data_IF_426906010462
#
_entry.id   IF_426906010462
#
_cell.length_a   1.000
_cell.length_b   1.000
_cell.length_c   1.000
_cell.angle_alpha   90.00
_cell.angle_beta   90.00
_cell.angle_gamma   90.00
#
_symmetry.space_group_name_H-M   'P 1'
#
loop_
_entity.id
_entity.type
_entity.pdbx_description
1 polymer ?
#
# COMPACT_ATOMS: atom_id res chain seq x y z
N UNK A 1 14.68 -12.03 -12.62
CA UNK A 1 14.32 -12.50 -11.42
C UNK A 1 13.11 -11.04 -11.33
N UNK A 2 12.73 -10.18 -11.60
CA UNK A 2 11.99 -9.37 -11.50
C UNK A 2 11.63 -8.88 -9.69
N UNK A 3 12.45 -8.50 -9.02
CA UNK A 3 11.89 -8.20 -7.66
C UNK A 3 10.94 -6.59 -7.64
N UNK A 4 9.81 -6.72 -8.55
CA UNK A 4 8.71 -6.41 -7.93
C UNK A 4 8.82 -5.13 -7.11
N UNK A 5 8.91 -5.71 -5.96
CA UNK A 5 9.02 -4.74 -4.26
C UNK A 5 10.48 -4.12 -4.51
N UNK A 6 11.37 -3.98 -5.00
CA UNK A 6 12.59 -3.67 -4.70
C UNK A 6 11.90 -2.50 -6.34
N UNK A 7 11.71 -2.55 -7.30
CA UNK A 7 11.06 -1.80 -8.41
C UNK A 7 10.12 -0.24 -7.49
N UNK A 8 9.08 -1.11 -6.90
CA UNK A 8 8.37 -0.36 -6.28
C UNK A 8 8.98 0.87 -4.99
N UNK A 9 9.95 -0.21 -4.34
CA UNK A 9 11.08 0.44 -3.47
C UNK A 9 11.96 1.81 -3.79
N UNK A 10 12.28 1.40 -4.86
CA UNK A 10 13.04 2.96 -5.82
C UNK A 10 12.25 3.46 -5.87
N UNK A 11 11.51 3.24 -6.59
CA UNK A 11 10.34 4.40 -6.95
C UNK A 11 10.01 5.55 -6.13
N UNK A 12 9.56 4.36 -4.85
CA UNK A 12 9.56 5.55 -3.47
C UNK A 12 10.44 6.28 -3.07
N UNK A 13 11.83 5.73 -3.15
CA UNK A 13 12.59 6.46 -2.43
C UNK A 13 13.13 7.55 -3.41
N UNK A 14 13.24 7.30 -4.78
CA UNK A 14 13.73 8.07 -5.48
C UNK A 14 13.05 8.95 -6.39
N UNK A 15 11.63 8.75 -6.76
CA UNK A 15 10.38 9.93 -6.92
C UNK A 15 9.83 10.58 -6.26
N UNK A 16 9.17 9.66 -5.20
CA UNK A 16 8.31 10.00 -4.24
C UNK A 16 9.38 10.93 -2.96
N UNK A 17 10.22 10.64 -2.67
CA UNK A 17 10.91 10.78 -1.64
C UNK A 17 10.56 10.50 -0.10
N UNK A 18 10.39 9.13 0.04
CA UNK A 18 9.65 8.36 0.86
C UNK A 18 10.93 7.72 1.63
N UNK A 19 10.86 7.59 3.14
CA UNK A 19 12.31 7.99 4.08
C UNK A 19 11.70 6.21 5.02
N UNK A 20 12.55 5.27 5.18
CA UNK A 20 12.54 4.19 5.78
C UNK A 20 11.67 3.32 4.90
N UNK A 21 11.74 2.76 4.28
CA UNK A 21 11.42 1.95 3.01
C UNK A 21 11.68 0.55 3.38
N UNK A 22 11.38 -0.40 4.00
CA UNK A 22 11.40 -1.43 4.83
C UNK A 22 10.13 -2.62 3.95
N UNK A 23 10.90 -3.89 3.81
CA UNK A 23 9.98 -5.03 3.46
C UNK A 23 9.41 -5.67 4.87
N UNK A 24 8.03 -5.55 4.70
CA UNK A 24 7.58 -6.33 5.75
C UNK A 24 8.18 -7.77 5.45
N UNK A 25 8.59 -8.43 6.87
CA UNK A 25 9.16 -10.09 7.05
C UNK A 25 8.13 -10.96 6.87
N UNK A 26 6.57 -9.88 6.99
CA UNK A 26 5.44 -11.15 6.59
C UNK A 26 5.35 -11.22 5.43
N UNK A 27 5.16 -12.38 5.16
CA UNK A 27 4.58 -12.65 3.74
C UNK A 27 3.54 -13.49 3.77
N UNK A 28 2.33 -13.12 2.76
CA UNK A 28 1.15 -13.66 2.59
C UNK A 28 0.92 -14.77 1.53
N UNK A 29 0.94 -16.20 1.74
CA UNK A 29 0.36 -17.00 0.10
C UNK A 29 -0.93 -16.94 -0.19
N UNK A 30 -1.00 -15.60 -1.35
CA UNK A 30 -2.16 -15.91 -1.78
C UNK A 30 -2.22 -17.16 -3.23
N UNK A 31 -3.40 -17.14 -3.86
CA UNK A 31 -3.99 -18.34 -5.00
C UNK A 31 -2.67 -18.36 -5.57
N UNK A 32 -2.24 -20.16 -6.12
CA UNK A 32 -1.30 -20.13 -7.00
C UNK A 32 0.31 -20.10 -6.72
N UNK A 33 0.17 -20.09 -4.97
CA UNK A 33 1.44 -20.22 -4.26
C UNK A 33 2.34 -18.99 -4.23
N UNK A 34 1.79 -17.61 -5.08
CA UNK A 34 2.17 -16.12 -5.26
C UNK A 34 2.87 -16.00 -3.51
N UNK A 35 3.81 -15.27 -3.33
CA UNK A 35 3.95 -14.76 -2.09
C UNK A 35 4.18 -13.17 -2.59
N UNK A 36 3.30 -12.58 -1.37
CA UNK A 36 2.34 -11.68 -1.51
C UNK A 36 3.71 -10.77 0.03
N UNK A 37 4.54 -9.43 -0.80
CA UNK A 37 5.24 -9.07 0.38
C UNK A 37 4.65 -7.91 0.38
N UNK A 38 4.39 -7.29 1.28
CA UNK A 38 4.28 -5.42 1.46
C UNK A 38 5.58 -4.77 2.01
N UNK A 39 5.98 -3.50 1.90
CA UNK A 39 6.21 -2.65 1.88
C UNK A 39 5.39 -1.62 2.87
N UNK A 40 6.70 -1.38 4.22
CA UNK A 40 6.23 -0.22 4.59
C UNK A 40 7.47 1.33 4.31
N UNK A 41 6.81 2.28 4.26
CA UNK A 41 7.70 3.37 4.48
C UNK A 41 6.88 4.93 4.52
N UNK A 42 7.33 5.88 5.28
CA UNK A 42 6.92 6.78 5.89
C UNK A 42 7.25 8.43 4.47
N UNK A 43 6.09 8.51 3.91
CA UNK A 43 5.45 9.68 3.35
C UNK A 43 6.55 10.93 4.08
N UNK A 44 7.36 11.93 3.17
CA UNK A 44 8.14 12.77 3.87
C UNK A 44 7.16 14.20 3.43
N UNK A 45 5.47 14.34 2.66
CA UNK A 45 4.81 14.73 2.81
C UNK A 45 3.09 14.72 2.85
N UNK A 46 2.23 15.25 3.66
CA UNK A 46 0.63 14.84 3.81
C UNK A 46 0.42 14.23 2.20
N UNK A 47 -0.05 12.64 2.50
CA UNK A 47 -0.40 12.58 1.24
C UNK A 47 -1.93 12.16 1.00
N UNK A 48 -2.50 12.71 1.72
CA UNK A 48 -4.02 13.27 1.83
C UNK A 48 -4.85 14.25 2.87
N UNK A 49 -5.54 15.26 2.47
CA UNK A 49 -6.47 16.36 3.03
C UNK A 49 -7.00 15.49 4.18
N UNK A 50 -7.08 14.18 4.25
CA UNK A 50 -7.95 13.92 5.90
C UNK A 50 -6.79 13.41 6.53
N UNK A 51 -5.91 13.83 6.52
CA UNK A 51 -4.95 13.46 7.79
C UNK A 51 -5.17 14.66 8.30
N UNK A 52 -5.89 15.53 8.46
CA UNK A 52 -5.90 16.96 9.21
C UNK A 52 -6.99 16.41 10.30
N UNK A 53 -7.85 15.21 9.87
CA UNK A 53 -8.90 15.38 11.21
C UNK A 53 -8.86 15.02 12.45
N UNK A 54 -7.77 13.91 12.90
CA UNK A 54 -7.89 12.92 13.35
C UNK A 54 -6.79 13.45 14.75
N UNK A 55 -5.90 13.99 14.68
CA UNK A 55 -5.14 14.27 15.65
C UNK A 55 -4.86 15.95 16.22
N UNK A 56 -5.39 16.81 16.72
CA UNK A 56 -5.06 17.59 17.47
C UNK A 56 -4.40 17.00 18.92
N UNK A 57 -3.56 16.51 19.36
CA UNK A 57 -2.47 15.73 20.28
C UNK A 57 -1.65 14.93 19.63
N UNK A 58 -0.15 15.62 19.65
CA UNK A 58 1.01 15.23 19.85
C UNK A 58 1.60 14.70 18.19
N UNK A 59 2.99 15.62 17.70
CA UNK A 59 3.29 14.65 16.40
C UNK A 59 3.17 14.91 15.47
N UNK A 60 3.37 15.79 14.70
CA UNK A 60 3.56 15.70 12.93
C UNK A 60 4.37 14.58 12.64
N UNK A 61 4.39 13.50 12.66
CA UNK A 61 5.07 12.93 12.29
C UNK A 61 4.57 11.78 11.52
N UNK A 62 4.57 11.44 10.16
CA UNK A 62 3.98 10.98 9.09
C UNK A 62 3.81 9.48 9.44
N UNK A 63 2.73 8.94 9.30
CA UNK A 63 2.26 7.61 9.63
C UNK A 63 3.05 6.83 9.03
N UNK A 64 3.17 5.90 9.12
CA UNK A 64 4.14 4.79 8.56
C UNK A 64 2.69 4.09 7.51
N UNK A 65 3.04 4.14 6.50
CA UNK A 65 2.08 3.69 5.33
C UNK A 65 2.69 2.20 4.93
N UNK A 66 1.49 1.36 4.75
CA UNK A 66 1.79 0.23 4.24
C UNK A 66 1.24 -0.13 2.60
N UNK A 67 2.62 0.08 1.95
CA UNK A 67 2.44 -0.74 0.37
C UNK A 67 2.69 -1.63 -0.56
N UNK A 68 1.62 -2.11 -1.17
CA UNK A 68 1.26 -3.30 -1.52
C UNK A 68 1.86 -3.23 -2.96
N UNK A 69 2.84 -3.90 -3.52
CA UNK A 69 3.66 -3.79 -4.87
C UNK A 69 2.80 -4.53 -5.61
N UNK A 70 1.90 -4.19 -6.87
CA UNK A 70 0.96 -5.32 -7.87
C UNK A 70 1.47 -5.43 -8.83
N UNK A 71 1.57 -6.38 -9.77
CA UNK A 71 2.06 -5.71 -11.12
C UNK A 71 0.73 -6.08 -12.07
N UNK A 72 0.75 -4.87 -12.73
CA UNK A 72 -0.20 -4.63 -13.75
C UNK A 72 -1.39 -5.85 -14.60
N UNK A 73 -0.47 -6.66 -14.48
CA UNK A 73 -1.18 -7.88 -14.85
C UNK A 73 -2.37 -8.38 -14.47
N UNK A 74 -1.67 -8.54 -12.69
CA UNK A 74 -2.50 -9.16 -11.94
C UNK A 74 -4.04 -8.05 -11.80
N UNK A 75 -3.42 -6.86 -11.53
CA UNK A 75 -4.82 -5.94 -11.62
C UNK A 75 -5.47 -6.01 -12.25
N UNK A 76 -5.66 -6.40 -13.60
CA UNK A 76 -6.09 -6.37 -14.91
C UNK A 76 -6.82 -7.55 -15.00
N UNK A 77 -6.37 -9.01 -14.71
CA UNK A 77 -6.71 -10.18 -14.76
C UNK A 77 -7.79 -10.49 -13.30
N UNK A 78 -7.93 -8.76 -12.23
CA UNK A 78 -8.90 -9.28 -11.30
C UNK A 78 -8.45 -10.18 -10.11
N UNK A 79 -7.45 -10.24 -10.15
CA UNK A 79 -6.62 -11.24 -8.96
C UNK A 79 -6.92 -10.00 -7.60
N UNK A 80 -7.05 -8.83 -8.16
CA UNK A 80 -6.77 -7.98 -6.84
C UNK A 80 -8.51 -7.91 -6.27
N UNK A 81 -9.01 -9.03 -5.77
CA UNK A 81 -10.18 -9.03 -5.24
C UNK A 81 -10.23 -8.72 -3.57
N UNK A 82 -11.16 -7.80 -3.03
CA UNK A 82 -11.44 -7.55 -1.90
C UNK A 82 -11.09 -8.88 -0.71
N UNK A 83 -11.53 -9.80 -1.41
CA UNK A 83 -11.13 -11.28 -0.35
C UNK A 83 -9.39 -11.20 0.11
N UNK A 84 -8.74 -10.65 -0.71
CA UNK A 84 -7.43 -10.56 -1.18
C UNK A 84 -6.72 -9.40 -0.16
N UNK A 85 -7.55 -8.24 -0.16
CA UNK A 85 -7.39 -7.07 0.49
C UNK A 85 -7.46 -7.07 1.93
N UNK A 86 -8.74 -7.65 2.23
CA UNK A 86 -8.96 -8.23 3.24
C UNK A 86 -7.78 -8.95 4.34
N UNK A 87 -7.52 -10.34 3.89
CA UNK A 87 -6.13 -11.19 4.24
C UNK A 87 -5.25 -10.31 4.38
N UNK A 88 -4.82 -9.12 3.91
CA UNK A 88 -3.74 -8.46 3.77
C UNK A 88 -3.57 -7.06 4.93
N UNK A 89 -5.05 -7.06 5.22
CA UNK A 89 -4.99 -5.87 5.95
C UNK A 89 -5.16 -6.87 7.62
N UNK A 90 -6.03 -8.03 7.70
CA UNK A 90 -5.64 -8.75 8.70
C UNK A 90 -4.29 -9.69 8.78
N UNK A 91 -3.54 -10.05 8.36
CA UNK A 91 -2.64 -10.69 8.50
C UNK A 91 -1.26 -9.97 8.55
N UNK A 92 -1.01 -9.49 7.81
CA UNK A 92 0.28 -8.04 7.14
C UNK A 92 0.14 -6.91 7.99
N UNK A 93 -1.11 -6.10 7.88
CA UNK A 93 -1.26 -4.91 8.55
C UNK A 93 -1.20 -4.66 9.94
N UNK A 94 -1.51 -4.10 10.74
CA UNK A 94 -1.83 -3.49 12.20
C UNK A 94 -3.55 -3.56 12.09
N UNK A 95 -3.73 -3.89 13.42
CA UNK A 95 -5.46 -3.78 13.51
C UNK A 95 -5.77 -2.35 13.25
N UNK A 96 -4.78 -1.06 13.25
CA UNK A 96 -5.16 0.50 13.46
C UNK A 96 -4.94 0.70 12.03
N UNK A 97 -4.85 -0.67 10.98
CA UNK A 97 -4.57 0.07 9.72
C UNK A 97 -5.93 0.27 9.15
N UNK A 98 -6.19 1.60 8.17
CA UNK A 98 -7.66 1.85 7.89
C UNK A 98 -7.16 2.16 6.42
N UNK A 99 -6.09 2.06 6.01
CA UNK A 99 -5.57 2.21 4.42
C UNK A 99 -4.07 1.80 3.79
N UNK A 100 -4.33 1.38 2.74
CA UNK A 100 -3.30 0.63 1.87
C UNK A 100 -2.82 1.20 1.04
N UNK A 101 -1.69 1.78 0.47
CA UNK A 101 -1.33 1.82 -0.51
C UNK A 101 -0.85 1.01 -1.63
N UNK A 102 -1.62 0.96 -2.98
CA UNK A 102 -0.99 -0.30 -3.86
C UNK A 102 -0.19 0.75 -4.87
N UNK A 103 0.83 -0.34 -5.03
CA UNK A 103 1.85 0.26 -6.14
C UNK A 103 1.60 -0.59 -7.03
N UNK A 104 1.15 -0.37 -8.21
CA UNK A 104 0.78 -0.92 -9.03
C UNK A 104 2.08 -0.77 -10.21
N UNK A 105 2.65 -1.47 -10.50
CA UNK A 105 4.07 -1.56 -11.52
C UNK A 105 3.70 -1.84 -12.89
N UNK A 106 4.02 -1.21 -13.93
CA UNK A 106 3.24 -1.40 -15.23
C UNK A 106 4.69 -2.34 -15.85
N UNK A 107 4.27 -2.50 -17.19
CA UNK A 107 5.35 -3.65 -18.13
C UNK A 107 6.28 -2.25 -18.99
N UNK A 108 6.07 -0.84 -18.23
CA UNK A 108 6.80 0.09 -19.25
C UNK A 108 7.98 0.87 -17.96
N UNK A 109 7.59 0.18 -16.96
CA UNK A 109 8.16 1.01 -15.60
C UNK A 109 7.73 2.00 -14.77
N UNK A 110 7.03 2.09 -15.05
CA UNK A 110 5.63 3.24 -15.05
C UNK A 110 5.04 2.51 -13.05
N UNK A 111 4.94 3.51 -12.32
CA UNK A 111 4.51 2.69 -10.89
C UNK A 111 3.21 3.92 -10.58
N UNK A 112 2.11 3.06 -10.74
CA UNK A 112 0.93 4.16 -10.09
C UNK A 112 0.30 3.73 -8.82
N UNK A 113 -0.17 4.86 -8.21
CA UNK A 113 -0.60 4.53 -6.45
C UNK A 113 -2.00 5.26 -6.65
N UNK A 114 -2.41 3.91 -6.04
CA UNK A 114 -3.84 3.79 -5.63
C UNK A 114 -3.68 3.45 -3.92
N UNK A 115 -4.75 4.33 -3.23
CA UNK A 115 -5.25 4.03 -2.10
C UNK A 115 -6.33 3.16 -1.65
N UNK A 116 -6.57 1.93 -1.33
CA UNK A 116 -7.33 1.17 -0.77
C UNK A 116 -7.54 1.54 0.66
N UNK A 117 -8.75 1.45 1.06
CA UNK A 117 -9.55 1.60 2.45
C UNK A 117 -9.90 0.58 2.69
N UNK A 118 -9.64 0.40 3.87
CA UNK A 118 -10.56 -0.95 4.76
C UNK A 118 -12.36 -0.65 5.08
N UNK A 119 -12.79 -1.70 4.78
CA UNK A 119 -14.12 -1.37 4.53
C UNK A 119 -14.51 -0.03 3.48
N UNK A 120 -16.15 -0.39 3.41
CA UNK A 120 -17.31 -0.02 2.63
C UNK A 120 -16.82 1.81 2.85
N UNK A 121 -16.14 2.81 2.02
CA UNK A 121 -16.39 4.26 2.46
C UNK A 121 -18.02 4.18 1.97
N UNK A 122 -18.68 4.52 3.02
CA UNK A 122 -20.18 4.50 2.90
C UNK A 122 -20.48 6.35 1.69
N UNK A 123 -20.99 5.90 0.90
CA UNK A 123 -21.15 7.13 -0.37
C UNK A 123 -22.23 7.74 1.03
N UNK A 124 -21.30 9.39 1.14
CA UNK A 124 -22.15 10.38 1.98
C UNK A 124 -23.53 10.66 0.86
N UNK A 125 -24.95 10.58 1.11
CA UNK A 125 -26.08 10.58 -0.26
C UNK A 125 -26.45 12.20 0.88
N UNK A 126 -26.15 13.02 0.28
CA UNK A 126 -27.07 14.00 -0.19
C UNK A 126 -28.54 14.38 0.29
#
# INVERSE_FOLDING_TARGET
MSNLTERVRDNLLHFHLWTEVEEVPKQLNWKDDRIINILVGRPPHKLSNDDDEEQEGDCKRAKKEYILPVEMSMYKEGYLTLELLDKIFDDLCAASTQRLLLGIVNDDGTVLYYFAHKGIYKPKKN
#
